data_IF_426380768345
#
_entry.id   IF_426380768345
#
_cell.length_a   1.000
_cell.length_b   1.000
_cell.length_c   1.000
_cell.angle_alpha   90.00
_cell.angle_beta   90.00
_cell.angle_gamma   90.00
#
_symmetry.space_group_name_H-M   'P 1'
#
loop_
_entity.id
_entity.type
_entity.pdbx_description
1 polymer ?
#
# COMPACT_ATOMS: atom_id res chain seq x y z
N UNK A 1 -16.00 7.49 -10.06
CA UNK A 1 -15.33 5.85 -9.41
C UNK A 1 -13.57 5.67 -9.55
N UNK A 2 -13.04 5.81 -8.52
CA UNK A 2 -11.90 5.94 -8.43
C UNK A 2 -11.05 4.86 -8.37
N UNK A 3 -10.33 4.31 -8.83
CA UNK A 3 -9.66 3.17 -8.83
C UNK A 3 -8.10 3.04 -7.71
N UNK A 4 -8.39 2.48 -6.35
CA UNK A 4 -7.33 2.58 -5.40
C UNK A 4 -6.80 1.23 -5.17
N UNK A 5 -5.66 1.11 -4.95
CA UNK A 5 -4.69 -0.01 -4.53
C UNK A 5 -4.17 -0.14 -3.70
N UNK A 6 -4.58 -0.50 -3.05
CA UNK A 6 -3.97 -0.77 -1.40
C UNK A 6 -2.51 -2.16 -1.04
N UNK A 7 -1.50 -1.26 -0.60
CA UNK A 7 -0.26 -2.58 -0.76
C UNK A 7 -0.09 -2.42 0.99
N UNK A 8 -0.07 -3.92 1.65
CA UNK A 8 -0.29 -3.90 2.91
C UNK A 8 1.10 -4.52 3.18
N UNK A 9 1.64 -4.26 3.98
CA UNK A 9 3.52 -4.54 4.89
C UNK A 9 2.96 -4.99 5.81
N UNK A 10 3.10 -6.15 5.81
CA UNK A 10 2.58 -7.01 7.64
C UNK A 10 3.80 -7.85 7.98
N UNK A 11 4.10 -7.71 9.12
CA UNK A 11 4.37 -9.53 9.55
C UNK A 11 3.50 -10.13 9.97
N UNK A 12 2.64 -9.52 11.20
CA UNK A 12 1.24 -10.71 11.69
C UNK A 12 0.66 -10.30 11.63
N UNK A 13 0.10 -9.64 10.37
CA UNK A 13 -1.11 -9.43 10.07
C UNK A 13 -1.92 -8.70 10.29
N UNK A 14 -1.66 -7.68 11.64
CA UNK A 14 -2.29 -6.52 11.52
C UNK A 14 -2.86 -5.58 10.65
N UNK A 15 -1.47 -5.38 9.65
CA UNK A 15 -1.73 -4.45 8.72
C UNK A 15 -3.08 -4.88 7.64
N UNK A 16 -2.82 -5.99 7.49
CA UNK A 16 -3.95 -6.45 6.61
C UNK A 16 -5.21 -6.38 6.79
N UNK A 17 -5.70 -6.58 8.43
CA UNK A 17 -7.34 -6.24 8.97
C UNK A 17 -7.12 -4.53 8.66
N UNK A 18 -6.44 -3.80 8.92
CA UNK A 18 -6.79 -2.24 8.55
C UNK A 18 -6.79 -2.00 7.20
N UNK A 19 -5.84 -2.66 6.33
CA UNK A 19 -6.25 -2.68 4.87
C UNK A 19 -7.71 -3.34 4.48
N UNK A 20 -8.42 -4.05 4.98
CA UNK A 20 -9.68 -4.54 4.51
C UNK A 20 -10.47 -3.69 5.16
N UNK A 21 -10.78 -3.30 6.12
CA UNK A 21 -11.31 -2.56 6.80
C UNK A 21 -11.54 -0.61 5.87
N UNK A 22 -10.50 -0.73 5.00
CA UNK A 22 -9.83 0.70 4.56
C UNK A 22 -10.25 -0.02 3.18
N UNK A 23 -10.37 -0.83 2.75
CA UNK A 23 -11.07 -1.50 1.84
C UNK A 23 -12.64 -1.10 1.08
N UNK A 24 -13.43 -1.62 2.82
CA UNK A 24 -14.75 -1.71 2.84
C UNK A 24 -15.27 -0.16 2.66
N UNK A 25 -14.89 0.80 3.38
CA UNK A 25 -15.32 1.77 3.48
C UNK A 25 -15.00 2.58 2.63
N UNK A 26 -14.08 2.38 1.48
CA UNK A 26 -13.59 2.68 -0.44
C UNK A 26 -14.62 2.39 -0.97
N UNK A 27 -15.00 0.87 -0.88
CA UNK A 27 -15.91 0.53 -1.85
C UNK A 27 -17.45 0.97 -1.50
N UNK A 28 -17.87 1.19 0.12
CA UNK A 28 -19.19 1.91 0.36
C UNK A 28 -19.12 3.09 -0.35
N UNK A 29 -17.96 3.66 -0.98
CA UNK A 29 -18.02 5.15 -0.90
C UNK A 29 -18.20 5.01 -2.61
N UNK A 30 -18.20 3.85 -3.08
CA UNK A 30 -18.05 3.56 -4.47
C UNK A 30 -17.28 3.58 -5.34
N UNK A 31 -15.99 3.39 -4.81
CA UNK A 31 -14.66 3.19 -5.29
C UNK A 31 -14.63 1.45 -5.80
N UNK A 32 -13.49 1.40 -6.84
CA UNK A 32 -13.13 0.36 -6.82
C UNK A 32 -11.54 0.28 -6.75
N UNK A 33 -11.59 -0.91 -5.38
CA UNK A 33 -10.23 -1.19 -4.59
C UNK A 33 -9.98 -2.43 -4.63
N UNK A 34 -8.57 -3.07 -3.98
CA UNK A 34 -7.99 -4.06 -4.67
C UNK A 34 -6.90 -4.01 -3.79
N UNK A 35 -6.68 -5.09 -2.65
CA UNK A 35 -5.84 -5.30 -1.70
C UNK A 35 -4.87 -6.14 -2.33
N UNK A 36 -3.49 -5.74 -1.92
CA UNK A 36 -2.09 -6.16 -2.46
C UNK A 36 -1.04 -6.96 -1.16
N UNK A 37 -1.28 -7.96 -0.41
CA UNK A 37 -0.52 -8.41 0.69
C UNK A 37 0.94 -8.59 -0.15
N UNK A 38 1.23 -8.87 -1.48
CA UNK A 38 2.92 -9.29 -1.81
C UNK A 38 2.78 -8.17 -2.93
N UNK A 39 2.81 -6.87 -2.56
CA UNK A 39 2.17 -6.33 -4.50
C UNK A 39 3.68 -6.16 -5.03
N UNK A 40 3.74 -5.93 -6.65
CA UNK A 40 4.69 -6.09 -7.32
C UNK A 40 4.81 -4.66 -7.87
N UNK A 41 6.37 -4.38 -8.36
CA UNK A 41 6.28 -3.37 -9.15
C UNK A 41 5.35 -2.77 -10.17
N UNK A 42 4.70 -3.97 -11.70
CA UNK A 42 3.67 -3.81 -12.22
C UNK A 42 2.80 -3.64 -11.20
N UNK A 43 1.95 -3.80 -10.62
CA UNK A 43 0.88 -3.05 -9.72
C UNK A 43 1.26 -1.82 -9.50
N UNK A 44 2.01 -1.41 -8.80
CA UNK A 44 2.26 0.03 -8.53
C UNK A 44 2.21 0.67 -9.95
N UNK A 45 3.10 0.25 -10.64
CA UNK A 45 3.05 1.06 -11.87
C UNK A 45 1.41 1.45 -12.84
N UNK A 46 0.51 0.52 -12.07
CA UNK A 46 -0.78 0.98 -12.76
C UNK A 46 -1.67 1.62 -11.89
N UNK A 47 -1.04 1.87 -10.94
CA UNK A 47 -1.83 2.67 -10.11
C UNK A 47 -0.84 4.75 -10.07
N UNK A 48 0.17 4.40 -10.86
CA UNK A 48 0.33 5.48 -10.89
C UNK A 48 -0.21 6.82 -10.95
N UNK A 49 -1.29 6.65 -12.22
CA UNK A 49 -2.04 7.63 -12.23
C UNK A 49 -3.58 7.47 -12.13
N UNK A 50 -4.04 6.76 -10.76
CA UNK A 50 -4.55 6.34 -9.64
C UNK A 50 -4.42 6.89 -7.93
N UNK A 51 -5.08 5.96 -7.30
CA UNK A 51 -4.65 6.46 -5.93
C UNK A 51 -4.10 5.06 -5.17
N UNK A 52 -2.99 5.30 -4.69
CA UNK A 52 -2.72 4.08 -3.96
C UNK A 52 -2.42 4.26 -2.47
N UNK A 53 -3.10 3.46 -2.09
CA UNK A 53 -3.11 3.38 0.25
C UNK A 53 -1.85 2.47 0.26
N UNK A 54 -0.39 2.30 0.98
CA UNK A 54 0.41 1.59 1.56
C UNK A 54 -0.28 2.01 3.31
N UNK A 55 -0.68 0.47 3.65
CA UNK A 55 -0.66 -0.08 5.16
C UNK A 55 0.36 -0.75 5.56
N UNK A 56 1.59 -0.09 6.26
CA UNK A 56 2.43 -1.27 6.55
C UNK A 56 2.60 -1.39 8.06
N UNK A 57 3.09 -2.57 8.89
CA UNK A 57 3.42 -2.36 10.40
C UNK A 57 4.88 -2.38 9.86
N UNK A 58 5.22 -1.12 11.20
CA UNK A 58 6.76 -1.29 10.94
C UNK A 58 6.88 -2.51 12.50
N UNK A 59 8.79 -2.70 12.22
CA UNK A 59 8.73 -3.26 13.15
C UNK A 59 9.96 -2.70 14.17
N UNK A 60 9.65 -3.33 15.48
CA UNK A 60 10.75 -2.54 16.76
C UNK A 60 11.34 -1.48 16.70
N UNK A 61 12.47 -1.67 15.09
CA UNK A 61 13.84 -1.26 14.69
C UNK A 61 13.31 0.07 13.66
N UNK A 62 12.22 -0.06 13.31
CA UNK A 62 11.59 1.01 12.04
C UNK A 62 12.03 0.30 11.10
N UNK A 63 12.25 -0.77 10.93
CA UNK A 63 12.00 -1.45 9.66
C UNK A 63 10.82 -1.92 8.88
N UNK A 64 11.01 -1.83 7.39
CA UNK A 64 9.54 -2.33 6.52
C UNK A 64 9.88 -3.78 6.83
N UNK A 65 8.12 -4.22 6.67
CA UNK A 65 8.45 -5.72 6.45
C UNK A 65 8.69 -6.41 5.19
N UNK A 66 9.08 -8.06 5.16
CA UNK A 66 9.57 -8.53 4.03
C UNK A 66 9.02 -8.16 3.17
N UNK A 67 7.49 -8.55 3.14
CA UNK A 67 6.59 -8.08 2.36
C UNK A 67 6.35 -6.98 1.40
N UNK A 68 6.72 -6.10 1.80
CA UNK A 68 6.68 -4.79 1.53
C UNK A 68 7.82 -4.10 1.39
N UNK A 69 9.11 -4.38 1.89
CA UNK A 69 10.59 -4.40 1.38
C UNK A 69 10.74 -4.02 0.20
N UNK A 70 10.43 -5.38 -0.76
CA UNK A 70 11.04 -5.56 -2.09
C UNK A 70 10.45 -4.61 -3.23
N UNK A 71 9.11 -4.00 -2.55
CA UNK A 71 8.22 -3.34 -3.46
C UNK A 71 8.67 -1.64 -3.09
N UNK A 72 9.19 -1.49 -2.03
CA UNK A 72 9.94 -0.01 -1.87
C UNK A 72 10.73 0.17 -2.00
N UNK A 73 11.92 -1.16 -2.38
CA UNK A 73 13.20 -0.90 -3.21
C UNK A 73 13.21 -0.92 -4.38
N UNK A 74 12.25 -1.31 -5.47
CA UNK A 74 11.94 -1.48 -6.70
C UNK A 74 11.11 -0.28 -6.77
N UNK A 75 10.39 0.28 -6.19
CA UNK A 75 9.95 2.26 -6.26
C UNK A 75 11.12 3.14 -6.49
N UNK A 76 11.81 2.83 -5.18
CA UNK A 76 12.82 4.00 -4.82
C UNK A 76 13.80 3.74 -6.14
N UNK A 77 14.27 2.78 -6.87
CA UNK A 77 15.32 2.53 -7.67
C UNK A 77 14.94 2.51 -9.18
N UNK A 78 13.70 2.39 -9.17
CA UNK A 78 13.39 2.08 -10.40
C UNK A 78 12.48 3.52 -11.01
N UNK A 79 11.79 4.14 -9.88
CA UNK A 79 10.35 5.13 -10.33
C UNK A 79 10.91 6.69 -9.70
N UNK A 80 11.59 6.62 -8.83
CA UNK A 80 12.38 7.82 -8.58
C UNK A 80 11.17 9.42 -8.23
N UNK A 81 10.96 10.26 -8.95
CA UNK A 81 9.74 11.46 -8.37
C UNK A 81 8.71 10.90 -8.91
N UNK A 82 7.97 10.98 -8.32
CA UNK A 82 6.29 10.99 -8.47
C UNK A 82 5.40 12.13 -8.40
N UNK A 83 4.97 13.22 -9.56
CA UNK A 83 4.42 14.28 -8.83
C UNK A 83 2.89 14.30 -8.83
N UNK A 84 2.28 12.96 -9.61
CA UNK A 84 1.17 12.77 -10.09
C UNK A 84 0.51 11.30 -8.69
N UNK A 85 1.56 11.10 -8.32
CA UNK A 85 1.09 9.79 -7.50
C UNK A 85 0.42 10.13 -5.96
N UNK A 86 -1.05 9.94 -5.67
CA UNK A 86 -1.48 10.75 -4.21
C UNK A 86 -0.90 9.30 -3.31
N UNK A 87 -0.47 9.74 -2.69
CA UNK A 87 -0.10 8.28 -1.38
C UNK A 87 -0.63 8.94 0.00
N UNK A 88 -1.38 7.78 0.73
CA UNK A 88 -1.33 7.65 2.06
C UNK A 88 -0.55 6.48 2.40
N UNK A 89 -0.35 6.70 3.81
CA UNK A 89 0.37 5.81 4.36
C UNK A 89 0.22 5.90 5.74
N UNK A 90 -0.17 4.66 6.04
CA UNK A 90 -1.00 4.20 7.46
C UNK A 90 0.19 3.34 8.38
N UNK A 91 0.46 3.70 9.20
CA UNK A 91 1.72 2.85 10.31
C UNK A 91 0.86 2.46 11.66
N UNK A 92 0.76 0.38 11.65
CA UNK A 92 0.25 -0.24 12.93
C UNK A 92 1.64 -0.25 13.62
N UNK A 93 2.14 0.53 14.75
CA UNK A 93 3.31 0.73 15.12
C UNK A 93 2.54 0.43 16.60
N UNK A 94 3.12 -0.31 17.54
CA UNK A 94 2.69 -0.44 18.77
C UNK A 94 4.03 0.23 19.31
#
# INVERSE_FOLDING_TARGET
>A
MAQVGIFVGTVYGNSLLVAEEAENILQQQGHEVKVFEEGTLAEWQFYRQHYALVVTSTTGQGDLPDSIAPLFQAIRDQVGYQPELRLWLDCTGR
#
